data_IF_970190597196
#
_entry.id   IF_970190597196
#
_cell.length_a   1.000
_cell.length_b   1.000
_cell.length_c   1.000
_cell.angle_alpha   90.00
_cell.angle_beta   90.00
_cell.angle_gamma   90.00
#
_symmetry.space_group_name_H-M   'P 1'
#
loop_
_entity.id
_entity.type
_entity.pdbx_description
1 polymer ?
#
# COMPACT_ATOMS: atom_id res chain seq x y z
N UNK A 1 -19.15 63.80 -15.82
CA UNK A 1 -18.74 62.84 -14.25
C UNK A 1 -18.14 61.64 -15.28
N UNK A 2 -17.16 61.42 -15.26
CA UNK A 2 -16.31 59.55 -15.86
C UNK A 2 -17.07 58.48 -15.17
N UNK A 3 -17.72 57.88 -16.24
CA UNK A 3 -17.35 56.78 -15.64
C UNK A 3 -16.25 55.82 -15.37
N UNK A 4 -15.86 55.13 -13.81
CA UNK A 4 -14.71 54.74 -13.58
C UNK A 4 -15.21 53.03 -13.53
N UNK A 5 -14.97 51.98 -15.23
CA UNK A 5 -14.66 50.34 -14.85
C UNK A 5 -13.47 50.42 -14.07
N UNK A 6 -14.18 49.56 -12.69
CA UNK A 6 -12.55 48.40 -12.01
C UNK A 6 -12.98 47.14 -12.59
N UNK A 7 -12.43 46.70 -13.66
CA UNK A 7 -12.09 44.68 -13.85
C UNK A 7 -11.74 44.72 -12.30
N UNK A 8 -12.71 43.76 -12.28
CA UNK A 8 -11.85 42.61 -11.12
C UNK A 8 -11.41 41.67 -12.20
N UNK A 9 -10.34 41.76 -12.04
CA UNK A 9 -9.61 40.31 -12.44
C UNK A 9 -9.93 39.32 -11.65
N UNK A 10 -10.58 38.32 -12.38
CA UNK A 10 -11.11 37.42 -10.95
C UNK A 10 -9.89 35.96 -11.21
N UNK A 11 -8.77 36.58 -10.65
CA UNK A 11 -7.58 35.70 -10.50
C UNK A 11 -8.52 34.35 -10.26
N UNK A 12 -8.51 33.71 -10.78
CA UNK A 12 -9.65 31.38 -10.12
C UNK A 12 -8.29 31.32 -9.56
N UNK A 13 -8.15 31.37 -8.05
CA UNK A 13 -6.73 30.59 -7.70
C UNK A 13 -7.19 29.02 -7.76
N UNK A 14 -7.34 28.20 -8.60
CA UNK A 14 -7.56 26.95 -8.77
C UNK A 14 -6.49 26.60 -7.76
N UNK A 15 -7.00 26.62 -6.50
CA UNK A 15 -6.60 25.46 -5.64
C UNK A 15 -6.26 23.75 -6.09
N UNK A 16 -5.56 23.35 -6.26
CA UNK A 16 -5.50 21.77 -7.36
C UNK A 16 -6.27 20.75 -5.99
N UNK A 17 -6.69 19.88 -6.24
CA UNK A 17 -7.40 18.69 -5.39
C UNK A 17 -6.55 17.88 -5.01
N UNK A 18 -6.90 17.63 -3.98
CA UNK A 18 -6.16 16.19 -3.30
C UNK A 18 -7.26 15.30 -2.35
N UNK A 19 -6.42 14.31 -2.42
CA UNK A 19 -7.19 13.14 -1.42
C UNK A 19 -6.30 12.39 -0.97
N UNK A 20 -6.58 11.51 0.04
CA UNK A 20 -5.67 10.33 1.03
C UNK A 20 -6.43 8.88 -0.01
N UNK A 21 -5.56 8.49 -0.59
CA UNK A 21 -5.31 6.78 -1.03
C UNK A 21 -6.53 6.06 0.29
N UNK A 22 -7.25 5.16 -0.33
CA UNK A 22 -7.43 4.02 0.81
C UNK A 22 -6.01 3.65 1.83
N UNK A 23 -6.85 3.51 2.96
CA UNK A 23 -5.91 3.35 4.07
C UNK A 23 -4.12 2.32 3.71
N UNK A 24 -4.69 1.23 3.44
CA UNK A 24 -3.98 0.45 2.95
C UNK A 24 -2.81 0.36 1.90
N UNK A 25 -3.10 1.95 0.67
CA UNK A 25 -2.18 2.25 0.32
C UNK A 25 -1.49 3.65 0.79
N UNK A 26 -1.50 3.79 2.16
CA UNK A 26 -0.40 4.85 3.05
C UNK A 26 -0.30 6.09 1.56
N UNK A 27 -0.77 7.05 0.94
CA UNK A 27 -0.80 7.91 -0.12
C UNK A 27 -1.33 8.69 -0.31
N UNK A 28 -1.54 9.69 -1.12
CA UNK A 28 -2.19 10.83 -1.32
C UNK A 28 -2.44 10.77 -3.11
N UNK A 29 -3.52 10.45 -3.84
CA UNK A 29 -4.12 11.06 -5.23
C UNK A 29 -4.17 12.45 -5.24
N UNK A 30 -3.21 13.06 -6.50
CA UNK A 30 -3.74 14.12 -7.40
C UNK A 30 -4.74 14.34 -8.16
N UNK A 31 -5.57 15.44 -7.72
CA UNK A 31 -6.64 15.60 -8.98
C UNK A 31 -6.05 16.46 -10.03
N UNK A 32 -4.73 17.14 -9.83
CA UNK A 32 -3.72 17.77 -10.64
C UNK A 32 -2.43 17.65 -9.87
N UNK A 33 -1.27 17.42 -10.71
CA UNK A 33 0.20 17.26 -10.59
C UNK A 33 0.59 18.21 -10.12
N UNK A 34 0.01 19.64 -10.21
CA UNK A 34 0.55 20.45 -9.64
C UNK A 34 0.23 21.14 -8.44
N UNK A 35 -0.65 20.19 -7.80
CA UNK A 35 -0.90 20.21 -6.06
C UNK A 35 0.20 19.58 -5.51
N UNK A 36 0.90 18.57 -6.41
CA UNK A 36 1.94 18.16 -5.47
C UNK A 36 2.70 18.40 -4.51
N UNK A 37 3.08 20.01 -4.70
CA UNK A 37 4.53 20.22 -3.83
C UNK A 37 3.56 21.08 -2.58
N UNK A 38 2.10 21.73 -2.94
CA UNK A 38 1.54 22.19 -1.72
C UNK A 38 0.78 21.44 -0.91
N UNK A 39 0.83 20.20 -1.78
CA UNK A 39 0.90 19.22 -0.81
C UNK A 39 1.10 18.60 0.34
N UNK A 40 2.64 18.27 -0.46
CA UNK A 40 4.01 17.77 -0.02
C UNK A 40 4.16 19.02 1.32
N UNK A 41 4.05 20.55 1.34
CA UNK A 41 4.34 21.10 2.45
C UNK A 41 3.17 21.03 3.38
N UNK A 42 2.22 20.69 2.88
CA UNK A 42 1.23 20.57 4.32
C UNK A 42 1.28 19.33 4.59
N UNK A 43 1.85 18.05 3.81
CA UNK A 43 1.99 16.97 4.67
C UNK A 43 3.40 17.18 5.95
N UNK A 44 4.14 17.72 5.53
CA UNK A 44 5.63 17.77 6.22
C UNK A 44 5.28 18.73 7.27
N UNK A 45 4.38 20.01 7.16
CA UNK A 45 4.31 20.41 8.37
C UNK A 45 3.09 19.90 9.41
N UNK A 46 2.34 18.87 8.78
CA UNK A 46 1.77 18.28 9.99
C UNK A 46 2.42 17.68 11.09
N UNK A 47 1.24 18.09 12.26
CA UNK A 47 1.92 17.51 13.67
C UNK A 47 0.55 17.13 14.54
N UNK A 48 1.05 15.78 15.42
CA UNK A 48 0.24 15.16 16.47
C UNK A 48 0.04 16.00 17.14
N UNK A 49 -1.87 15.84 18.08
CA UNK A 49 -1.91 16.59 19.63
C UNK A 49 -0.86 17.03 20.53
N UNK A 50 0.59 16.40 20.66
CA UNK A 50 1.57 16.61 21.26
C UNK A 50 2.57 17.39 21.05
N UNK A 51 2.47 17.74 19.54
CA UNK A 51 3.09 18.75 18.62
C UNK A 51 4.21 17.84 17.53
N UNK A 52 4.78 16.87 17.93
CA UNK A 52 5.25 15.97 17.15
C UNK A 52 5.39 15.78 15.58
N UNK A 53 6.49 15.59 14.86
CA UNK A 53 6.07 15.24 13.37
C UNK A 53 5.67 14.21 12.88
N UNK A 54 4.61 14.01 12.51
CA UNK A 54 3.86 12.95 11.91
C UNK A 54 4.59 12.24 10.45
N UNK A 55 4.56 12.81 9.27
CA UNK A 55 5.11 12.47 8.40
C UNK A 55 6.48 12.43 8.49
N UNK A 56 7.13 11.11 8.44
CA UNK A 56 8.90 11.37 8.14
C UNK A 56 9.38 11.60 6.40
N UNK A 57 8.53 11.08 5.58
CA UNK A 57 8.98 11.36 4.42
C UNK A 57 7.80 11.16 3.37
N UNK A 58 7.96 11.85 2.23
CA UNK A 58 6.82 11.63 0.93
C UNK A 58 7.27 11.84 -0.09
N UNK A 59 7.30 10.09 -1.18
CA UNK A 59 8.12 10.15 -2.63
C UNK A 59 6.72 10.01 -3.68
N UNK A 60 7.02 10.48 -4.87
CA UNK A 60 6.27 10.39 -5.78
C UNK A 60 6.41 8.79 -5.86
N UNK A 61 5.24 8.14 -6.66
CA UNK A 61 5.22 7.20 -7.40
C UNK A 61 6.30 6.71 -8.52
N UNK A 62 6.86 7.46 -8.66
CA UNK A 62 7.63 7.48 -10.14
C UNK A 62 8.81 7.00 -9.74
N UNK A 63 9.25 7.48 -8.78
CA UNK A 63 11.01 7.31 -7.77
C UNK A 63 10.58 6.18 -7.10
N UNK A 64 9.60 5.78 -6.82
CA UNK A 64 9.76 3.98 -5.87
C UNK A 64 9.37 3.07 -6.38
N UNK A 65 8.35 2.76 -7.86
CA UNK A 65 7.77 1.79 -8.04
C UNK A 65 8.36 2.00 -9.47
N UNK A 66 8.43 0.79 -10.63
CA UNK A 66 8.42 1.08 -11.61
C UNK A 66 7.65 -0.19 -12.50
N UNK A 67 7.54 -0.39 -13.68
CA UNK A 67 6.91 -1.04 -14.44
C UNK A 67 5.29 -0.75 -14.85
N UNK A 68 4.07 -1.61 -15.43
CA UNK A 68 3.12 -1.48 -15.98
C UNK A 68 2.15 -0.91 -15.18
N UNK A 69 2.20 -1.60 -13.71
CA UNK A 69 1.03 -1.41 -13.04
C UNK A 69 1.84 0.35 -12.36
N UNK A 70 2.65 1.04 -12.35
CA UNK A 70 2.82 2.16 -11.11
C UNK A 70 1.65 3.22 -11.30
N UNK A 71 0.99 3.44 -12.53
CA UNK A 71 -0.25 4.30 -12.42
C UNK A 71 -1.20 3.90 -11.69
N UNK A 72 -1.36 2.55 -11.13
CA UNK A 72 -2.51 1.81 -9.87
C UNK A 72 -1.68 2.62 -8.75
N UNK A 73 -0.58 2.86 -8.29
CA UNK A 73 0.22 3.68 -6.83
C UNK A 73 -0.50 4.90 -6.48
N UNK A 74 -0.71 5.48 -5.56
CA UNK A 74 -0.98 6.68 -5.60
C UNK A 74 -0.03 7.65 -6.09
N UNK A 75 -0.41 8.84 -6.06
CA UNK A 75 0.76 10.13 -6.79
C UNK A 75 1.62 10.26 -5.74
N UNK A 76 1.17 9.98 -4.51
CA UNK A 76 2.44 10.78 -3.55
C UNK A 76 2.28 9.34 -2.58
N UNK A 77 3.39 8.51 -2.26
CA UNK A 77 3.50 7.64 -1.17
C UNK A 77 3.97 8.49 0.16
N UNK A 78 3.14 7.99 1.16
CA UNK A 78 3.44 8.64 2.57
C UNK A 78 4.11 8.09 3.98
N UNK A 79 5.16 8.27 4.14
CA UNK A 79 5.77 7.08 5.07
C UNK A 79 5.65 8.26 6.34
N UNK A 80 5.17 7.24 7.44
CA UNK A 80 4.54 7.97 9.11
C UNK A 80 6.31 7.88 9.70
N UNK A 81 5.88 9.14 10.37
CA UNK A 81 7.50 9.14 11.34
C UNK A 81 6.90 8.19 12.51
N UNK A 82 6.14 7.50 12.77
CA UNK A 82 5.65 6.72 13.89
C UNK A 82 4.56 5.78 12.83
N UNK A 83 4.88 4.22 13.19
CA UNK A 83 3.66 3.11 12.27
C UNK A 83 2.34 3.39 13.22
N UNK A 84 2.31 3.90 14.76
CA UNK A 84 1.62 4.12 15.40
C UNK A 84 -0.08 5.18 14.49
N UNK A 85 0.78 5.66 13.53
CA UNK A 85 -0.37 6.37 13.15
C UNK A 85 -0.28 6.25 11.94
N UNK A 86 -1.99 6.55 11.07
CA UNK A 86 -2.11 6.16 10.00
C UNK A 86 -3.08 7.44 9.19
N UNK A 87 -3.00 7.10 7.90
CA UNK A 87 -3.44 8.03 6.95
C UNK A 87 -5.17 7.59 7.15
N UNK A 88 -6.31 8.47 7.38
CA UNK A 88 -7.47 7.65 7.11
C UNK A 88 -8.49 8.59 5.97
N UNK A 89 -8.92 7.79 5.31
CA UNK A 89 -9.83 8.21 4.46
C UNK A 89 -11.27 8.79 4.71
N UNK A 90 -11.80 8.68 5.81
CA UNK A 90 -12.96 8.92 6.38
C UNK A 90 -13.54 9.97 6.89
N UNK A 91 -13.97 10.96 5.46
CA UNK A 91 -15.10 12.33 5.57
C UNK A 91 -15.49 12.56 6.48
N UNK A 92 -16.15 11.43 7.15
CA UNK A 92 -17.49 11.32 8.43
C UNK A 92 -16.39 11.50 9.90
N UNK A 93 -14.98 11.29 9.79
CA UNK A 93 -14.53 11.20 11.75
C UNK A 93 -14.25 13.00 12.11
N UNK A 94 -15.32 12.12 13.89
CA UNK A 94 -15.39 12.92 14.69
C UNK A 94 -14.29 14.51 14.41
N UNK A 95 -13.17 14.12 14.38
CA UNK A 95 -11.98 15.26 14.49
C UNK A 95 -10.68 14.17 13.25
N UNK A 96 -10.16 15.30 13.46
CA UNK A 96 -8.72 14.61 12.64
C UNK A 96 -7.57 14.26 12.91
N UNK A 97 -7.74 13.83 14.25
CA UNK A 97 -7.44 12.67 15.51
C UNK A 97 -7.97 11.64 15.72
N UNK A 98 -7.79 10.36 15.51
CA UNK A 98 -8.53 9.10 16.59
C UNK A 98 -7.98 8.71 17.31
N UNK A 99 -8.13 8.21 18.59
CA UNK A 99 -6.71 7.45 19.13
C UNK A 99 -8.45 6.39 19.58
N UNK A 100 -7.19 5.54 18.81
CA UNK A 100 -7.88 4.10 18.76
C UNK A 100 -6.83 3.05 20.05
N UNK A 101 -6.17 3.47 20.61
CA UNK A 101 -5.87 2.99 21.86
C UNK A 101 -6.60 1.70 22.64
N UNK A 102 -7.46 2.12 22.59
CA UNK A 102 -8.63 1.33 23.45
C UNK A 102 -9.12 0.30 22.69
N UNK A 103 -9.15 0.13 21.52
CA UNK A 103 -9.87 -0.42 20.22
C UNK A 103 -8.89 -1.96 20.29
N UNK A 104 -9.44 -3.30 19.85
CA UNK A 104 -8.66 -3.85 19.46
C UNK A 104 -8.13 -3.95 18.34
N UNK A 105 -7.85 -3.12 17.87
CA UNK A 105 -7.36 -2.55 16.01
C UNK A 105 -5.54 -3.21 16.64
N UNK A 106 -5.47 -2.94 14.82
CA UNK A 106 -4.17 -4.05 14.33
C UNK A 106 -3.76 -2.90 13.38
N UNK A 107 -2.70 -2.46 13.56
CA UNK A 107 -1.80 -1.95 12.12
C UNK A 107 -0.93 -2.78 11.28
N UNK A 108 -0.48 -2.44 10.33
CA UNK A 108 0.87 -3.07 9.62
C UNK A 108 2.00 -2.57 10.39
N UNK A 109 3.49 -2.97 10.52
CA UNK A 109 4.49 -3.07 11.17
C UNK A 109 5.57 -3.40 9.64
N UNK A 110 6.93 -2.38 9.49
CA UNK A 110 7.66 -2.70 8.40
C UNK A 110 8.53 -4.12 8.42
N UNK A 111 8.30 -4.16 10.25
CA UNK A 111 9.06 -5.11 10.77
C UNK A 111 8.35 -6.24 10.72
N UNK A 112 8.54 -7.56 10.36
CA UNK A 112 7.58 -8.73 10.37
C UNK A 112 8.31 -9.94 10.85
N UNK A 113 8.18 -11.04 11.06
CA UNK A 113 8.07 -12.22 11.40
C UNK A 113 7.68 -13.53 10.38
N UNK A 114 9.06 -14.16 10.01
CA UNK A 114 9.23 -15.50 8.91
C UNK A 114 9.52 -16.25 9.80
N UNK A 115 9.28 -17.46 9.53
CA UNK A 115 9.50 -18.85 10.32
C UNK A 115 9.13 -20.05 9.20
N UNK A 116 10.42 -20.63 9.32
CA UNK A 116 10.24 -22.06 8.52
C UNK A 116 10.73 -23.51 9.01
N UNK A 117 10.05 -24.15 9.03
CA UNK A 117 10.42 -25.68 9.90
C UNK A 117 11.03 -26.45 8.40
N UNK A 118 11.72 -27.42 9.09
CA UNK A 118 12.52 -28.68 8.35
C UNK A 118 13.12 -28.13 7.20
N UNK A 119 14.07 -26.93 7.34
CA UNK A 119 15.24 -26.57 6.30
C UNK A 119 15.97 -25.02 7.11
N UNK A 120 16.95 -24.84 6.31
CA UNK A 120 18.13 -23.87 7.24
C UNK A 120 17.22 -22.52 6.33
N UNK A 121 17.18 -21.50 7.30
CA UNK A 121 17.07 -20.39 6.46
C UNK A 121 17.98 -19.01 7.34
N UNK A 122 18.12 -18.20 6.48
CA UNK A 122 18.51 -16.56 6.48
C UNK A 122 18.00 -15.96 7.57
N UNK A 123 18.47 -15.59 8.63
CA UNK A 123 17.14 -14.81 9.83
C UNK A 123 17.07 -13.38 9.52
N UNK A 124 17.51 -12.92 7.95
CA UNK A 124 17.04 -11.45 7.80
C UNK A 124 16.45 -11.92 6.52
N UNK A 125 15.75 -11.14 5.76
CA UNK A 125 14.79 -11.07 4.74
C UNK A 125 14.05 -9.97 4.55
N UNK A 126 13.47 -9.77 3.11
CA UNK A 126 12.46 -8.96 3.06
C UNK A 126 11.05 -9.79 2.70
N UNK A 127 9.87 -9.15 2.30
CA UNK A 127 8.58 -9.58 1.94
C UNK A 127 8.38 -10.45 1.07
N UNK A 128 9.16 -9.52 0.17
CA UNK A 128 9.29 -10.40 -1.28
C UNK A 128 10.30 -11.36 -1.15
N UNK A 129 10.87 -11.38 -1.16
CA UNK A 129 11.53 -13.44 -0.16
C UNK A 129 11.03 -14.36 0.14
N UNK A 130 9.66 -14.59 0.06
CA UNK A 130 8.77 -15.18 0.68
C UNK A 130 8.29 -16.13 -0.45
N UNK A 131 8.01 -15.10 -1.40
CA UNK A 131 7.65 -15.97 -2.63
C UNK A 131 8.54 -16.67 -3.02
N UNK A 132 10.00 -16.46 -3.49
CA UNK A 132 11.33 -17.29 -3.81
C UNK A 132 11.39 -18.08 -2.99
N UNK A 133 11.62 -18.03 -1.60
CA UNK A 133 11.20 -19.16 -0.92
C UNK A 133 10.52 -20.19 -0.95
N UNK A 134 9.03 -20.11 -0.79
CA UNK A 134 8.08 -21.08 -0.94
C UNK A 134 8.44 -21.64 -2.23
N UNK A 135 8.73 -21.24 -3.68
CA UNK A 135 9.19 -21.78 -4.76
C UNK A 135 10.23 -22.86 -4.92
N UNK A 136 11.57 -22.30 -4.41
CA UNK A 136 12.80 -22.98 -3.58
C UNK A 136 12.47 -24.39 -2.99
N UNK A 137 11.07 -24.09 -2.32
CA UNK A 137 11.27 -25.34 -1.45
C UNK A 137 10.23 -26.26 -1.75
N UNK A 138 9.75 -25.81 -2.83
CA UNK A 138 8.79 -26.33 -3.83
C UNK A 138 9.86 -27.20 -5.20
N UNK A 139 10.76 -26.96 -4.85
CA UNK A 139 11.68 -27.09 -6.34
C UNK A 139 11.71 -26.61 -7.73
N UNK A 140 10.46 -25.30 -7.41
CA UNK A 140 10.13 -24.31 -8.94
C UNK A 140 11.19 -23.42 -8.87
N UNK A 141 11.86 -22.95 -9.92
CA UNK A 141 12.58 -22.07 -10.23
C UNK A 141 11.72 -21.07 -11.08
N UNK A 142 11.95 -19.82 -10.69
CA UNK A 142 11.08 -18.78 -11.83
C UNK A 142 11.59 -17.51 -11.89
N UNK A 143 12.25 -17.41 -12.99
CA UNK A 143 12.70 -15.85 -13.19
C UNK A 143 12.02 -14.49 -13.56
N UNK A 144 12.88 -13.21 -12.73
CA UNK A 144 12.17 -12.21 -12.41
C UNK A 144 11.40 -11.90 -11.35
N UNK A 145 11.71 -12.88 -10.12
CA UNK A 145 10.90 -12.41 -9.14
C UNK A 145 11.86 -11.28 -8.23
N UNK A 146 11.93 -10.05 -7.69
CA UNK A 146 12.37 -9.21 -7.06
C UNK A 146 13.08 -9.75 -5.35
N UNK A 147 12.12 -10.81 -4.99
CA UNK A 147 13.19 -10.89 -4.18
C UNK A 147 13.87 -12.57 -4.22
N UNK A 148 14.75 -12.92 -3.25
CA UNK A 148 15.42 -13.83 -3.03
C UNK A 148 14.91 -15.10 -2.35
N UNK A 149 15.64 -16.45 -2.39
CA UNK A 149 15.30 -17.87 -1.15
C UNK A 149 15.95 -16.81 -0.16
N UNK A 150 15.25 -17.38 0.91
CA UNK A 150 15.84 -17.35 1.96
C UNK A 150 15.97 -18.50 2.87
N UNK A 151 15.93 -19.30 2.13
CA UNK A 151 16.34 -21.13 2.52
C UNK A 151 17.39 -21.67 1.95
N UNK A 152 18.37 -22.47 2.30
CA UNK A 152 19.37 -23.40 1.44
C UNK A 152 18.59 -24.29 0.51
N UNK A 153 19.09 -23.85 -0.38
CA UNK A 153 18.86 -25.08 -1.50
C UNK A 153 19.08 -26.23 -1.28
N UNK A 154 18.72 -27.05 -1.12
CA UNK A 154 18.59 -28.76 -0.54
C UNK A 154 18.69 -29.42 -2.26
N UNK A 155 19.79 -30.36 -1.82
CA UNK A 155 19.95 -31.36 -3.46
C UNK A 155 18.85 -32.13 -3.50
N UNK A 156 18.04 -32.14 -2.73
CA UNK A 156 16.49 -32.82 -3.15
C UNK A 156 15.68 -32.40 -4.72
N UNK A 157 15.97 -31.32 -4.73
CA UNK A 157 15.28 -30.13 -5.29
C UNK A 157 15.50 -30.29 -6.83
N UNK A 158 15.34 -30.80 -7.63
CA UNK A 158 14.98 -31.16 -8.95
C UNK A 158 14.15 -29.52 -9.66
N UNK A 159 14.92 -28.79 -9.89
CA UNK A 159 14.26 -27.35 -10.27
C UNK A 159 13.75 -27.63 -11.67
N UNK A 160 12.58 -27.26 -11.21
CA UNK A 160 11.66 -27.33 -12.73
C UNK A 160 11.44 -25.16 -13.19
N UNK A 161 11.86 -25.22 -14.38
CA UNK A 161 11.73 -23.66 -14.49
C UNK A 161 10.09 -23.35 -15.61
N UNK A 162 9.63 -22.55 -14.65
CA UNK A 162 8.04 -21.81 -14.53
C UNK A 162 8.27 -20.62 -15.33
N UNK A 163 7.71 -20.48 -16.84
CA UNK A 163 7.40 -19.44 -17.39
C UNK A 163 6.12 -18.89 -16.64
N UNK A 164 6.52 -17.19 -16.00
CA UNK A 164 6.13 -16.52 -15.31
C UNK A 164 4.98 -15.51 -16.26
N UNK A 165 5.28 -15.49 -17.20
CA UNK A 165 4.09 -15.05 -18.69
C UNK A 165 2.80 -15.87 -18.99
N UNK A 166 3.10 -17.21 -18.47
CA UNK A 166 1.92 -17.67 -18.85
C UNK A 166 0.57 -17.33 -18.36
N UNK A 167 -0.52 -17.35 -19.18
CA UNK A 167 -1.74 -16.32 -18.17
C UNK A 167 -2.19 -17.19 -17.21
N UNK A 168 -2.43 -16.64 -16.17
CA UNK A 168 -3.10 -17.65 -15.01
C UNK A 168 -4.49 -17.31 -16.22
N UNK A 169 -4.76 -19.04 -15.76
CA UNK A 169 -6.39 -19.51 -16.42
C UNK A 169 -7.22 -19.02 -15.89
N UNK A 170 -7.79 -18.55 -17.03
CA UNK A 170 -9.28 -17.15 -16.46
C UNK A 170 -10.13 -18.25 -15.69
N UNK A 171 -9.81 -19.57 -15.63
CA UNK A 171 -11.14 -20.47 -15.24
C UNK A 171 -11.13 -20.70 -13.48
N UNK A 172 -10.87 -19.99 -13.14
CA UNK A 172 -10.74 -19.86 -11.30
C UNK A 172 -11.98 -18.66 -10.89
N UNK A 173 -12.89 -18.31 -12.02
CA UNK A 173 -14.33 -18.07 -11.72
C UNK A 173 -14.93 -18.83 -10.50
N UNK A 174 -15.15 -18.80 -9.07
CA UNK A 174 -15.83 -19.91 -8.25
C UNK A 174 -17.55 -19.81 -9.05
N UNK A 175 -17.63 -21.41 -8.64
CA UNK A 175 -18.68 -21.62 -9.23
C UNK A 175 -20.00 -20.67 -8.35
N UNK A 176 -21.75 -20.67 -8.49
CA UNK A 176 -22.43 -19.54 -7.85
C UNK A 176 -22.68 -20.60 -6.10
N UNK A 177 -22.08 -21.91 -6.73
CA UNK A 177 -22.21 -22.49 -4.98
C UNK A 177 -21.06 -22.26 -3.88
N UNK A 178 -19.78 -22.40 -4.73
CA UNK A 178 -18.38 -21.77 -4.11
C UNK A 178 -18.45 -20.78 -3.63
N UNK A 179 -18.78 -19.82 -4.15
CA UNK A 179 -19.43 -18.44 -3.54
C UNK A 179 -19.83 -18.73 -2.40
N UNK A 180 -20.99 -18.98 -2.62
CA UNK A 180 -21.77 -19.18 -1.58
C UNK A 180 -21.31 -19.63 -0.71
N UNK A 181 -20.66 -20.76 -0.36
CA UNK A 181 -19.76 -21.70 0.80
C UNK A 181 -18.87 -20.52 0.80
N UNK A 182 -17.72 -19.81 0.33
CA UNK A 182 -16.81 -19.03 0.86
C UNK A 182 -17.67 -17.95 1.71
N UNK A 183 -18.73 -17.28 1.03
CA UNK A 183 -19.61 -16.23 1.81
C UNK A 183 -20.32 -16.61 3.22
N UNK A 184 -20.64 -18.08 2.98
CA UNK A 184 -21.37 -18.55 4.40
C UNK A 184 -19.76 -18.70 5.64
N UNK A 185 -18.79 -19.07 5.25
CA UNK A 185 -17.69 -19.05 6.05
C UNK A 185 -17.24 -17.90 5.96
N UNK A 186 -17.17 -16.84 5.23
CA UNK A 186 -16.69 -15.22 5.99
C UNK A 186 -17.96 -14.51 7.09
N UNK A 187 -18.83 -15.29 6.40
CA UNK A 187 -20.03 -14.57 7.82
C UNK A 187 -19.64 -15.46 8.79
N UNK A 188 -19.79 -16.43 9.15
CA UNK A 188 -19.18 -17.46 9.86
C UNK A 188 -17.99 -17.09 11.24
N UNK A 189 -17.34 -16.07 10.17
CA UNK A 189 -16.02 -15.19 10.60
C UNK A 189 -16.37 -13.65 10.83
N UNK A 190 -17.23 -13.19 10.67
CA UNK A 190 -17.83 -11.67 10.86
C UNK A 190 -17.27 -11.06 9.55
N UNK A 191 -16.83 -11.08 8.81
CA UNK A 191 -16.02 -10.45 7.38
C UNK A 191 -17.36 -9.59 6.42
N UNK A 192 -18.83 -10.35 6.94
CA UNK A 192 -19.68 -10.21 5.76
C UNK A 192 -21.40 -10.15 6.63
N UNK A 193 -21.99 -9.35 6.67
CA UNK A 193 -23.09 -9.36 6.87
C UNK A 193 -24.07 -10.06 5.84
#
# INVERSE_FOLDING_TARGET
MRRLARGATATTNRRGVAWTATPYECGVRLGDAAAADDVIAVLHDLRDPNGDAVVASVRRRTDVYTGPYVARAPDLLVEMADEAVDLHDGFHAPAPWLDRNTEPWGTHRVEGVVAVSGAAMTAKGEAADVAASVLDLLGLHVDGLDGRSLVAATDAHVHRDVDPSLPASADTAYSDEEEAAVLEHLRGLGYVE
#
